data_IF_216037076776
#
_entry.id   IF_216037076776
#
_cell.length_a   1.000
_cell.length_b   1.000
_cell.length_c   1.000
_cell.angle_alpha   90.00
_cell.angle_beta   90.00
_cell.angle_gamma   90.00
#
_symmetry.space_group_name_H-M   'P 1'
#
loop_
_entity.id
_entity.type
_entity.pdbx_description
1 polymer ?
#
# COMPACT_ATOMS: atom_id res chain seq x y z
N UNK A 1 29.67 2.84 22.39
CA UNK A 1 29.18 4.14 22.69
C UNK A 1 29.73 4.90 21.21
N UNK A 2 28.35 5.51 20.95
CA UNK A 2 28.11 6.22 20.11
C UNK A 2 27.82 8.14 20.45
N UNK A 3 28.42 8.36 20.19
CA UNK A 3 28.59 10.26 20.06
C UNK A 3 27.98 10.82 19.47
N UNK A 4 26.62 11.30 19.34
CA UNK A 4 25.86 12.13 18.70
C UNK A 4 26.05 13.77 18.94
N UNK A 5 26.44 14.14 17.95
CA UNK A 5 26.71 15.64 17.99
C UNK A 5 25.67 16.65 17.40
N UNK A 6 24.37 17.14 18.07
CA UNK A 6 23.70 18.01 17.13
C UNK A 6 24.41 19.78 17.18
N UNK A 7 23.98 20.33 16.10
CA UNK A 7 24.20 21.56 15.66
C UNK A 7 24.68 22.89 16.30
N UNK A 8 24.09 22.88 17.91
CA UNK A 8 23.63 23.62 18.51
C UNK A 8 24.63 23.45 19.52
N UNK A 9 25.97 22.39 19.80
CA UNK A 9 26.79 22.86 20.83
C UNK A 9 26.11 22.41 22.72
N UNK A 10 25.00 22.27 23.02
CA UNK A 10 24.44 21.51 23.91
C UNK A 10 24.46 20.08 24.04
N UNK A 11 25.82 19.28 24.87
CA UNK A 11 25.53 17.91 25.66
C UNK A 11 25.01 17.58 26.66
N UNK A 12 23.73 17.39 26.42
CA UNK A 12 23.21 16.60 27.51
C UNK A 12 23.27 14.75 27.53
N UNK A 13 23.92 14.53 28.53
CA UNK A 13 24.38 13.35 28.87
C UNK A 13 23.13 12.72 29.20
N UNK A 14 22.31 11.79 28.86
CA UNK A 14 21.38 10.97 29.03
C UNK A 14 21.90 9.59 29.26
N UNK A 15 22.15 9.12 30.30
CA UNK A 15 22.81 8.07 30.98
C UNK A 15 21.13 6.69 30.37
N UNK A 16 21.23 6.32 29.52
CA UNK A 16 20.23 4.97 29.43
C UNK A 16 20.34 3.66 30.18
N UNK A 17 20.06 3.70 31.03
CA UNK A 17 20.31 2.56 31.89
C UNK A 17 19.43 1.45 31.19
N UNK A 18 20.18 0.13 30.62
CA UNK A 18 19.85 -0.73 30.14
C UNK A 18 18.33 -1.65 31.20
N UNK A 19 17.70 -2.29 30.63
CA UNK A 19 16.45 -2.90 32.02
C UNK A 19 17.22 -4.40 32.04
N UNK A 20 17.55 -4.54 33.44
CA UNK A 20 17.77 -5.61 33.99
C UNK A 20 16.87 -7.03 33.26
N UNK A 21 17.85 -7.75 32.63
CA UNK A 21 16.97 -9.05 32.30
C UNK A 21 16.12 -9.85 33.25
N UNK A 22 15.14 -10.04 33.12
CA UNK A 22 14.01 -10.76 33.47
C UNK A 22 14.04 -11.89 33.71
N UNK A 23 14.87 -12.52 35.13
CA UNK A 23 14.99 -13.89 35.49
C UNK A 23 13.36 -14.02 35.57
N UNK A 24 13.15 -15.23 34.92
CA UNK A 24 11.89 -16.41 35.03
C UNK A 24 11.76 -17.00 36.23
N UNK A 25 11.36 -17.28 37.41
CA UNK A 25 11.40 -18.29 38.30
C UNK A 25 11.22 -19.50 37.68
N UNK A 26 12.42 -20.29 37.50
CA UNK A 26 11.67 -21.87 37.15
C UNK A 26 11.31 -22.53 38.85
N UNK A 27 10.19 -22.95 38.59
CA UNK A 27 9.74 -23.70 39.55
C UNK A 27 10.07 -25.01 39.88
N UNK A 28 10.96 -25.00 40.71
CA UNK A 28 11.52 -26.26 41.24
C UNK A 28 10.10 -27.11 41.55
N UNK A 29 9.49 -28.25 40.46
CA UNK A 29 8.89 -29.28 41.51
C UNK A 29 9.38 -30.12 42.41
N UNK A 30 9.35 -30.18 43.42
CA UNK A 30 10.01 -31.19 44.62
C UNK A 30 9.54 -32.35 44.04
N UNK A 31 9.98 -33.45 43.48
CA UNK A 31 9.37 -34.76 43.69
C UNK A 31 9.41 -35.30 45.04
N UNK A 32 8.11 -35.48 45.57
CA UNK A 32 7.82 -36.14 46.84
C UNK A 32 7.56 -37.47 46.50
N UNK A 33 9.16 -37.78 46.18
CA UNK A 33 8.84 -39.92 46.34
C UNK A 33 8.33 -40.46 47.54
N UNK A 34 6.81 -40.25 46.99
CA UNK A 34 5.73 -41.39 48.24
C UNK A 34 6.57 -42.87 48.00
N UNK A 35 6.65 -43.15 48.42
CA UNK A 35 7.02 -44.74 48.75
C UNK A 35 5.83 -45.59 49.68
N UNK A 36 4.74 -46.07 48.77
CA UNK A 36 3.68 -47.01 48.87
C UNK A 36 4.92 -48.30 48.48
N UNK A 37 4.89 -49.22 49.86
CA UNK A 37 5.24 -50.40 50.13
C UNK A 37 4.26 -51.09 50.04
N UNK A 38 3.83 -51.24 48.55
CA UNK A 38 2.06 -52.13 48.56
C UNK A 38 3.14 -53.42 48.19
N UNK A 39 3.60 -54.52 48.95
CA UNK A 39 4.25 -55.91 48.46
C UNK A 39 2.66 -56.69 47.71
N UNK A 40 2.56 -56.27 46.08
CA UNK A 40 1.60 -57.29 45.79
C UNK A 40 1.67 -58.55 46.08
N UNK A 41 1.39 -59.54 46.04
CA UNK A 41 1.00 -60.78 45.79
C UNK A 41 0.76 -60.81 44.40
N UNK A 42 1.44 -61.31 43.47
CA UNK A 42 1.60 -61.49 41.80
C UNK A 42 -0.06 -62.37 41.40
N UNK A 43 -0.54 -63.15 42.21
CA UNK A 43 -1.43 -63.86 41.64
C UNK A 43 -3.10 -62.85 41.84
N UNK A 44 -3.10 -61.81 42.30
CA UNK A 44 -4.61 -61.36 42.53
C UNK A 44 -5.13 -60.21 41.87
N UNK A 45 -3.55 -59.56 41.14
CA UNK A 45 -3.35 -57.82 39.97
C UNK A 45 -3.89 -58.92 38.95
N UNK A 46 -3.24 -59.79 38.31
CA UNK A 46 -3.36 -60.25 36.47
C UNK A 46 -5.01 -60.62 36.45
N UNK A 47 -5.41 -61.23 37.83
CA UNK A 47 -7.00 -61.99 37.58
C UNK A 47 -7.60 -60.61 37.44
N UNK A 48 -7.54 -59.90 38.29
CA UNK A 48 -8.74 -58.26 38.84
C UNK A 48 -8.58 -57.02 37.31
N UNK A 49 -7.25 -57.32 36.93
CA UNK A 49 -6.68 -56.82 35.92
C UNK A 49 -7.66 -57.13 34.61
N UNK A 50 -7.36 -58.48 34.22
CA UNK A 50 -7.90 -59.22 33.16
C UNK A 50 -9.34 -58.94 33.16
N UNK A 51 -10.29 -59.22 34.33
CA UNK A 51 -11.47 -59.08 34.27
C UNK A 51 -12.07 -57.70 34.23
N UNK A 52 -11.45 -56.67 34.39
CA UNK A 52 -11.63 -55.13 33.80
C UNK A 52 -11.83 -55.62 32.69
N UNK A 53 -10.75 -55.51 32.14
CA UNK A 53 -10.43 -55.01 30.81
C UNK A 53 -10.65 -55.88 29.70
N UNK A 54 -12.09 -57.28 30.01
CA UNK A 54 -12.53 -57.89 29.01
C UNK A 54 -13.34 -57.57 28.02
N UNK A 55 -14.65 -57.07 28.84
CA UNK A 55 -15.65 -56.15 28.71
C UNK A 55 -15.74 -54.98 28.80
N UNK A 56 -15.39 -53.62 29.21
CA UNK A 56 -15.21 -52.43 29.67
C UNK A 56 -14.30 -51.57 28.48
N UNK A 57 -13.41 -52.39 28.18
CA UNK A 57 -12.68 -51.01 27.06
C UNK A 57 -13.17 -51.41 25.52
N UNK A 58 -14.08 -52.46 25.15
CA UNK A 58 -14.88 -52.32 23.95
C UNK A 58 -15.97 -51.60 23.93
N UNK A 59 -17.06 -51.60 24.90
CA UNK A 59 -18.12 -50.50 25.16
C UNK A 59 -17.27 -49.02 24.79
N UNK A 60 -16.21 -48.62 25.71
CA UNK A 60 -15.82 -47.57 25.70
C UNK A 60 -15.24 -47.03 24.32
N UNK A 61 -14.33 -47.80 23.57
CA UNK A 61 -14.14 -47.54 22.52
C UNK A 61 -15.33 -47.35 21.24
N UNK A 62 -16.21 -47.85 21.55
CA UNK A 62 -17.50 -47.79 20.80
C UNK A 62 -18.02 -46.54 20.88
N UNK A 63 -18.78 -46.04 22.36
CA UNK A 63 -18.95 -44.74 22.48
C UNK A 63 -18.10 -44.15 22.11
N UNK A 64 -16.87 -43.77 21.58
CA UNK A 64 -15.63 -42.98 21.66
C UNK A 64 -15.95 -42.68 19.80
N UNK A 65 -16.36 -43.97 19.33
CA UNK A 65 -16.31 -43.69 17.40
C UNK A 65 -17.83 -43.30 17.13
N UNK A 66 -19.23 -43.80 18.05
CA UNK A 66 -20.41 -43.12 17.51
C UNK A 66 -20.45 -41.79 18.02
N UNK A 67 -19.74 -40.68 19.44
CA UNK A 67 -19.49 -39.75 19.63
C UNK A 67 -18.80 -38.74 18.88
N UNK A 68 -17.72 -39.56 18.14
CA UNK A 68 -16.76 -38.33 17.15
C UNK A 68 -17.63 -38.78 15.49
N UNK A 69 -18.35 -39.78 15.24
CA UNK A 69 -19.70 -39.84 14.25
C UNK A 69 -20.47 -38.46 14.40
N UNK A 70 -20.77 -38.62 15.20
CA UNK A 70 -22.14 -37.27 15.57
C UNK A 70 -21.24 -36.03 15.54
N UNK A 71 -20.03 -35.76 16.46
CA UNK A 71 -19.51 -34.52 16.30
C UNK A 71 -19.23 -34.22 14.80
N UNK A 72 -18.45 -35.36 14.16
CA UNK A 72 -18.21 -35.21 12.37
C UNK A 72 -19.26 -34.67 11.77
N UNK A 73 -20.60 -35.21 11.63
CA UNK A 73 -21.60 -35.06 11.51
C UNK A 73 -22.58 -33.62 11.23
N UNK A 74 -21.96 -33.24 13.23
CA UNK A 74 -22.85 -31.96 13.56
C UNK A 74 -21.90 -30.96 12.87
N UNK A 75 -20.63 -30.89 12.50
CA UNK A 75 -19.98 -30.01 12.15
C UNK A 75 -19.88 -29.48 10.73
N UNK A 76 -20.17 -30.43 9.76
CA UNK A 76 -21.18 -30.23 8.70
C UNK A 76 -21.66 -28.84 8.43
N UNK A 77 -23.27 -29.38 9.02
CA UNK A 77 -24.42 -28.11 8.90
C UNK A 77 -23.81 -26.89 10.08
N UNK A 78 -22.95 -26.64 11.37
CA UNK A 78 -22.04 -25.64 11.70
C UNK A 78 -21.12 -24.60 10.57
N UNK A 79 -20.48 -25.53 9.69
CA UNK A 79 -19.52 -24.94 9.08
C UNK A 79 -20.41 -24.08 8.04
N UNK A 80 -20.90 -25.09 7.59
CA UNK A 80 -22.04 -24.90 6.33
C UNK A 80 -22.88 -23.15 6.79
N UNK A 81 -23.77 -23.31 7.84
CA UNK A 81 -24.45 -22.31 8.57
C UNK A 81 -22.92 -21.22 8.52
N UNK A 82 -22.24 -21.52 9.07
CA UNK A 82 -21.02 -19.95 9.75
C UNK A 82 -21.12 -19.80 8.20
N UNK A 83 -20.67 -21.05 6.65
CA UNK A 83 -20.19 -20.17 5.71
C UNK A 83 -21.36 -19.01 4.92
N UNK A 84 -22.34 -19.95 5.01
CA UNK A 84 -23.33 -18.80 4.58
C UNK A 84 -24.38 -17.56 5.32
N UNK A 85 -23.79 -17.66 6.80
CA UNK A 85 -23.91 -16.51 7.62
C UNK A 85 -22.47 -15.30 6.95
N UNK A 86 -21.05 -15.64 6.83
CA UNK A 86 -19.75 -15.14 6.50
C UNK A 86 -19.99 -14.44 5.09
N UNK A 87 -20.79 -15.51 3.95
CA UNK A 87 -20.84 -14.65 2.85
C UNK A 87 -22.00 -13.71 2.89
N UNK A 88 -23.09 -14.00 3.74
CA UNK A 88 -23.95 -12.65 3.70
C UNK A 88 -23.33 -11.28 4.19
N UNK A 89 -22.87 -11.40 5.48
CA UNK A 89 -22.73 -10.52 6.04
C UNK A 89 -21.19 -9.96 5.02
N UNK A 90 -20.52 -10.40 4.28
CA UNK A 90 -19.57 -9.87 3.28
C UNK A 90 -20.26 -9.46 1.87
N UNK A 91 -21.25 -9.49 1.65
CA UNK A 91 -22.39 -8.77 0.68
C UNK A 91 -23.01 -7.69 1.24
N UNK A 92 -23.62 -7.89 2.81
CA UNK A 92 -24.14 -6.51 3.10
C UNK A 92 -22.90 -5.43 3.16
N UNK A 93 -21.63 -6.29 3.68
CA UNK A 93 -20.47 -4.99 3.69
C UNK A 93 -19.66 -4.74 2.26
N UNK A 94 -19.67 -5.80 1.46
CA UNK A 94 -19.18 -5.03 0.10
C UNK A 94 -20.57 -4.11 -0.78
N UNK A 95 -21.72 -4.01 -0.32
CA UNK A 95 -22.80 -3.22 -0.84
C UNK A 95 -23.08 -2.06 0.10
N UNK A 96 -22.79 -1.82 1.53
CA UNK A 96 -22.23 -0.79 1.94
C UNK A 96 -20.84 0.18 1.75
N UNK A 97 -19.92 -0.69 1.23
CA UNK A 97 -19.13 -0.28 0.60
C UNK A 97 -18.90 0.17 -0.94
N UNK A 98 -19.56 0.17 -1.73
CA UNK A 98 -20.04 0.40 -2.99
C UNK A 98 -21.09 1.41 -2.74
N UNK A 99 -22.13 1.54 -2.00
CA UNK A 99 -23.09 3.03 -1.62
C UNK A 99 -22.02 4.06 -1.05
N UNK A 100 -21.28 3.44 -0.46
CA UNK A 100 -20.13 4.89 0.25
C UNK A 100 -19.01 5.04 -0.81
N UNK A 101 -18.88 4.14 -1.28
CA UNK A 101 -17.66 4.44 -2.83
C UNK A 101 -18.18 5.39 -3.77
N UNK A 102 -19.91 4.92 -3.96
CA UNK A 102 -20.13 5.88 -5.27
C UNK A 102 -20.62 7.13 -4.28
N UNK A 103 -20.88 7.77 -2.94
CA UNK A 103 -20.82 8.50 -2.45
C UNK A 103 -19.42 9.56 -2.54
N UNK A 104 -18.28 8.36 -2.35
CA UNK A 104 -17.36 9.60 -2.30
C UNK A 104 -17.01 9.83 -3.93
N UNK A 105 -17.34 9.03 -4.46
CA UNK A 105 -17.33 9.53 -6.37
C UNK A 105 -17.96 11.11 -6.31
N UNK A 106 -19.16 11.61 -5.92
CA UNK A 106 -19.23 12.63 -6.12
C UNK A 106 -18.31 13.94 -5.57
N UNK A 107 -17.54 13.52 -4.29
CA UNK A 107 -16.36 14.19 -3.75
C UNK A 107 -15.28 14.93 -5.36
N UNK A 108 -15.19 14.00 -6.06
CA UNK A 108 -14.46 14.40 -6.66
C UNK A 108 -14.35 14.84 -8.15
N UNK A 109 -15.81 15.19 -7.89
CA UNK A 109 -16.50 15.61 -9.76
C UNK A 109 -16.56 17.71 -9.17
N UNK A 110 -15.51 17.66 -7.99
CA UNK A 110 -15.37 19.29 -8.17
C UNK A 110 -15.05 20.06 -8.93
N UNK A 111 -15.42 21.29 -8.97
CA UNK A 111 -14.99 21.90 -10.27
C UNK A 111 -14.14 23.16 -10.11
N UNK A 112 -13.71 23.27 -8.75
CA UNK A 112 -12.21 23.82 -7.66
C UNK A 112 -11.06 22.80 -7.84
N UNK A 113 -10.24 23.71 -8.52
CA UNK A 113 -8.42 22.96 -8.33
C UNK A 113 -8.25 22.82 -6.77
N UNK A 114 -8.61 24.08 -5.93
CA UNK A 114 -8.56 23.74 -4.69
C UNK A 114 -8.84 23.24 -3.83
N UNK A 115 -9.96 22.80 -4.16
CA UNK A 115 -11.04 21.54 -3.63
C UNK A 115 -10.41 20.65 -3.43
N UNK A 116 -9.81 20.25 -5.47
CA UNK A 116 -9.46 19.51 -5.75
C UNK A 116 -7.86 18.78 -4.82
N UNK A 117 -7.05 19.80 -5.08
CA UNK A 117 -5.72 19.41 -4.45
C UNK A 117 -6.31 19.19 -2.61
N UNK A 118 -7.05 20.00 -2.08
CA UNK A 118 -7.41 19.86 -0.55
C UNK A 118 -7.63 18.29 -0.33
N UNK A 119 -8.87 17.62 -1.16
CA UNK A 119 -9.18 16.33 -0.95
C UNK A 119 -7.95 15.29 -1.63
N UNK A 120 -7.15 15.88 -2.12
CA UNK A 120 -5.98 14.78 -2.95
C UNK A 120 -5.11 14.73 -0.98
N UNK A 121 -4.74 16.10 -0.56
CA UNK A 121 -4.07 15.67 0.70
C UNK A 121 -4.52 15.38 1.63
N UNK A 122 -5.93 15.16 1.73
CA UNK A 122 -6.57 14.23 2.75
C UNK A 122 -6.99 12.56 2.63
N UNK A 123 -6.77 12.68 1.09
CA UNK A 123 -6.92 11.04 0.57
C UNK A 123 -5.26 10.63 0.74
N UNK A 124 -4.07 11.41 1.09
CA UNK A 124 -3.07 10.82 1.14
C UNK A 124 -2.34 10.99 2.31
N UNK A 125 -3.57 11.66 3.34
CA UNK A 125 -3.01 11.45 5.03
C UNK A 125 -3.74 9.95 5.48
N UNK A 126 -4.70 9.54 3.90
CA UNK A 126 -5.40 8.38 4.81
C UNK A 126 -6.94 8.77 5.60
N UNK A 127 -7.07 10.22 5.28
CA UNK A 127 -8.72 10.46 6.01
C UNK A 127 -9.62 10.21 4.87
N UNK A 128 -9.23 10.34 3.50
CA UNK A 128 -10.48 9.69 2.64
C UNK A 128 -10.00 8.44 2.17
N UNK A 129 -10.61 7.44 2.35
CA UNK A 129 -10.32 6.28 2.58
C UNK A 129 -10.41 5.61 0.73
N UNK A 130 -10.61 6.27 0.02
CA UNK A 130 -10.74 5.70 -1.95
C UNK A 130 -10.06 7.34 -2.50
N UNK A 131 -9.64 6.99 -3.38
CA UNK A 131 -9.17 8.50 -4.29
C UNK A 131 -9.83 8.06 -5.59
N UNK A 132 -9.89 8.88 -6.85
CA UNK A 132 -10.17 9.12 -7.81
C UNK A 132 -9.19 8.11 -8.97
N UNK A 133 -7.74 7.47 -7.80
CA UNK A 133 -7.01 6.53 -8.87
C UNK A 133 -7.53 5.10 -9.07
N UNK A 134 -6.95 4.57 -9.77
CA UNK A 134 -7.48 3.05 -10.81
C UNK A 134 -6.50 2.39 -9.00
N UNK A 135 -7.05 0.90 -8.96
CA UNK A 135 -6.24 -0.14 -7.95
C UNK A 135 -4.75 0.05 -7.98
N UNK A 136 -4.03 0.15 -8.95
CA UNK A 136 -2.54 0.21 -8.46
C UNK A 136 -2.14 1.38 -8.14
N UNK A 137 -2.21 2.64 -8.69
CA UNK A 137 -1.96 3.79 -8.61
C UNK A 137 -2.61 3.99 -6.74
N UNK A 138 -3.66 3.63 -6.42
CA UNK A 138 -4.24 3.75 -5.01
C UNK A 138 -3.81 2.71 -3.92
N UNK A 139 -3.03 1.83 -4.28
CA UNK A 139 -2.38 0.93 -3.27
C UNK A 139 -0.66 1.61 -3.48
N UNK A 140 -0.45 2.16 -4.63
CA UNK A 140 1.11 2.37 -4.30
C UNK A 140 1.03 3.49 -3.79
N UNK A 141 -0.08 4.59 -3.69
CA UNK A 141 0.25 5.74 -2.75
C UNK A 141 -0.14 5.77 -1.35
N UNK A 142 -0.81 5.00 -1.28
CA UNK A 142 -1.51 4.36 0.04
C UNK A 142 -0.10 3.41 0.98
N UNK A 143 0.44 2.50 0.02
CA UNK A 143 1.27 2.31 0.71
C UNK A 143 2.78 2.60 0.94
N UNK A 144 2.62 3.63 0.52
CA UNK A 144 4.02 4.83 1.16
C UNK A 144 4.65 5.28 2.02
N UNK A 145 5.36 4.48 2.62
CA UNK A 145 5.75 5.15 4.02
C UNK A 145 5.72 6.79 4.73
N UNK A 146 6.39 7.65 3.76
CA UNK A 146 6.91 8.64 3.79
C UNK A 146 5.51 10.26 3.03
N UNK A 147 4.51 10.35 3.85
CA UNK A 147 3.79 10.68 3.35
C UNK A 147 4.10 12.28 2.66
N UNK A 148 5.38 13.04 3.94
CA UNK A 148 5.87 14.55 4.01
C UNK A 148 5.73 15.11 2.30
N UNK A 149 6.69 14.69 1.96
CA UNK A 149 6.93 15.01 0.29
C UNK A 149 5.63 15.18 -0.87
N UNK A 150 5.05 14.01 -0.82
CA UNK A 150 4.03 13.84 -1.35
C UNK A 150 3.04 14.83 -1.03
N UNK A 151 2.72 15.18 0.16
CA UNK A 151 1.70 16.48 0.90
C UNK A 151 2.39 17.60 0.12
N UNK A 152 3.60 18.12 0.10
CA UNK A 152 4.06 19.02 -0.16
C UNK A 152 4.06 19.30 -1.54
N UNK A 153 4.40 18.24 -2.53
CA UNK A 153 3.95 18.15 -3.90
C UNK A 153 2.55 18.93 -3.94
N UNK A 154 1.82 18.14 -3.68
CA UNK A 154 0.21 18.66 -3.14
C UNK A 154 -0.17 20.24 -3.53
N UNK A 155 0.85 20.48 -2.34
CA UNK A 155 0.57 22.00 -1.80
C UNK A 155 1.18 22.77 -2.69
N UNK A 156 2.02 22.79 -3.69
CA UNK A 156 2.78 23.09 -5.20
C UNK A 156 2.32 22.83 -6.30
N UNK A 157 1.21 21.82 -5.95
CA UNK A 157 0.28 21.99 -7.44
C UNK A 157 0.85 20.95 -8.62
N UNK A 158 1.31 19.79 -7.20
CA UNK A 158 1.85 18.63 -8.31
C UNK A 158 0.92 17.44 -7.21
N UNK A 159 0.41 16.76 -7.94
CA UNK A 159 -0.14 15.31 -8.05
C UNK A 159 0.61 14.50 -8.34
N UNK A 160 0.85 13.62 -6.63
CA UNK A 160 1.49 12.36 -7.14
C UNK A 160 0.37 11.40 -8.00
N UNK A 161 0.49 10.18 -8.64
CA UNK A 161 -0.40 9.04 -9.27
C UNK A 161 0.61 7.88 -8.64
N UNK A 162 1.62 7.74 -9.18
CA UNK A 162 2.36 6.28 -8.64
C UNK A 162 3.59 6.71 -8.38
N UNK A 163 3.82 5.66 -6.98
CA UNK A 163 5.49 5.70 -6.36
C UNK A 163 5.68 4.13 -6.48
N UNK A 164 7.27 4.28 -6.76
CA UNK A 164 7.81 2.98 -6.40
C UNK A 164 8.91 3.11 -5.88
N UNK A 165 9.43 1.89 -4.97
CA UNK A 165 10.65 2.18 -5.03
C UNK A 165 11.45 1.40 -5.51
N UNK A 166 12.91 1.37 -5.70
CA UNK A 166 13.44 0.58 -6.42
C UNK A 166 14.16 -0.54 -5.46
N UNK A 167 15.05 -1.55 -6.04
CA UNK A 167 15.62 -2.47 -4.72
C UNK A 167 15.29 -3.64 -5.09
N UNK A 168 15.96 -4.65 -4.64
CA UNK A 168 15.30 -6.12 -4.18
C UNK A 168 14.54 -6.26 -3.34
N UNK A 169 13.40 -6.81 -3.60
CA UNK A 169 12.37 -7.27 -2.36
C UNK A 169 11.77 -8.57 -2.98
N UNK A 170 11.07 -9.26 -2.19
CA UNK A 170 10.73 -10.45 -1.83
C UNK A 170 8.69 -9.86 -1.46
N UNK A 171 8.20 -10.49 -2.23
CA UNK A 171 6.66 -10.13 -1.86
C UNK A 171 5.43 -10.96 -2.49
N UNK A 172 4.65 -11.42 -1.84
CA UNK A 172 3.14 -12.07 -2.14
C UNK A 172 2.49 -11.27 -3.01
N UNK A 173 2.28 -11.72 -3.96
CA UNK A 173 1.44 -10.93 -5.33
C UNK A 173 -0.24 -11.10 -5.02
N UNK A 174 -0.19 -12.66 -4.52
CA UNK A 174 -1.46 -12.98 -4.50
C UNK A 174 -1.94 -13.98 -3.54
N UNK A 175 -2.85 -13.63 -2.87
CA UNK A 175 -2.98 -14.49 -1.36
C UNK A 175 -3.90 -15.70 -1.84
N UNK A 176 -4.03 -16.68 -1.11
CA UNK A 176 -4.50 -17.99 -1.49
C UNK A 176 -5.64 -17.66 -1.72
N UNK A 177 -6.48 -17.60 -2.34
CA UNK A 177 -7.98 -17.72 -3.03
C UNK A 177 -8.77 -19.19 -3.21
N UNK A 178 -10.08 -18.93 -2.77
CA UNK A 178 -10.87 -20.17 -3.17
C UNK A 178 -11.07 -19.97 -4.60
N UNK A 179 -11.00 -20.70 -5.55
CA UNK A 179 -11.44 -21.26 -7.29
C UNK A 179 -13.03 -20.36 -7.11
N UNK A 180 -13.21 -19.38 -8.36
CA UNK A 180 -14.57 -18.95 -8.36
C UNK A 180 -15.82 -20.21 -8.84
N UNK A 181 -14.90 -20.88 -9.25
CA UNK A 181 -16.09 -21.88 -10.54
C UNK A 181 -15.68 -23.55 -9.90
N UNK A 182 -15.17 -23.76 -8.65
CA UNK A 182 -14.78 -24.99 -8.49
C UNK A 182 -14.53 -25.21 -6.92
N UNK A 183 -13.70 -26.56 -6.80
CA UNK A 183 -13.24 -27.09 -5.62
C UNK A 183 -11.78 -27.03 -5.87
N UNK A 184 -11.33 -25.83 -5.71
CA UNK A 184 -9.09 -25.58 -5.66
C UNK A 184 -9.48 -24.68 -5.80
N UNK A 185 -7.88 -24.15 -4.80
CA UNK A 185 -6.96 -23.77 -3.61
C UNK A 185 -6.35 -22.77 -5.00
N UNK A 186 -6.54 -21.44 -5.35
CA UNK A 186 -5.46 -20.77 -6.04
C UNK A 186 -4.51 -20.55 -5.07
N UNK A 187 -3.09 -21.18 -5.87
CA UNK A 187 -2.37 -20.91 -4.61
C UNK A 187 -1.43 -19.93 -4.38
N UNK A 188 -1.09 -19.15 -3.99
CA UNK A 188 -0.10 -17.92 -3.47
C UNK A 188 1.10 -18.26 -4.68
N UNK A 189 0.84 -16.67 -4.90
CA UNK A 189 1.49 -16.57 -5.70
C UNK A 189 3.27 -15.17 -5.71
N UNK A 190 4.59 -15.73 -5.14
CA UNK A 190 5.55 -15.34 -4.53
C UNK A 190 5.85 -14.99 -5.74
N UNK A 191 6.82 -13.17 -5.24
CA UNK A 191 7.90 -12.59 -6.23
C UNK A 191 8.90 -12.14 -5.35
N UNK A 192 9.90 -12.66 -6.26
CA UNK A 192 11.54 -12.06 -5.47
C UNK A 192 11.80 -11.27 -6.69
N UNK A 193 12.05 -9.48 -6.93
CA UNK A 193 12.65 -9.05 -8.49
C UNK A 193 12.97 -8.00 -7.36
N UNK A 194 14.46 -7.56 -8.48
CA UNK A 194 14.71 -6.37 -8.60
C UNK A 194 14.09 -5.31 -9.59
N UNK A 195 14.05 -3.84 -8.89
CA UNK A 195 12.76 -2.99 -9.43
C UNK A 195 13.64 -1.57 -9.75
N UNK A 196 13.48 -1.08 -10.56
CA UNK A 196 13.84 0.43 -10.46
C UNK A 196 12.92 1.05 -9.92
N UNK A 197 13.25 2.29 -9.26
CA UNK A 197 12.49 3.10 -8.55
C UNK A 197 11.94 4.44 -9.72
N UNK A 198 10.72 4.39 -9.75
CA UNK A 198 10.43 5.69 -10.70
C UNK A 198 9.15 6.24 -9.77
N UNK A 199 8.76 7.35 -10.38
CA UNK A 199 7.67 8.42 -9.86
C UNK A 199 6.95 8.83 -10.57
N UNK A 200 5.72 8.61 -10.62
CA UNK A 200 4.63 9.41 -11.80
C UNK A 200 3.85 10.69 -11.22
N UNK A 201 3.23 11.10 -11.78
CA UNK A 201 2.97 12.54 -10.78
C UNK A 201 1.93 13.62 -12.00
N UNK A 202 0.98 14.34 -12.04
CA UNK A 202 0.73 15.32 -12.82
C UNK A 202 0.77 16.62 -12.38
N UNK A 203 0.96 17.62 -13.57
CA UNK A 203 1.20 19.25 -12.97
C UNK A 203 0.12 19.92 -13.56
N UNK A 204 -0.85 19.96 -13.39
CA UNK A 204 -2.05 20.27 -13.74
C UNK A 204 -2.54 22.05 -14.00
N UNK A 205 -1.73 23.17 -13.53
CA UNK A 205 -1.46 24.00 -13.85
C UNK A 205 -0.48 24.73 -14.27
N UNK A 206 -0.33 24.08 -15.24
CA UNK A 206 0.45 23.99 -16.70
C UNK A 206 -0.37 25.04 -17.82
N UNK A 207 -1.33 25.52 -16.97
CA UNK A 207 -1.97 26.72 -18.40
C UNK A 207 -0.44 27.26 -18.72
N UNK A 208 -0.84 27.68 -20.40
CA UNK A 208 0.37 28.60 -21.16
C UNK A 208 1.25 27.61 -21.91
N UNK A 209 0.95 26.04 -22.34
CA UNK A 209 1.45 25.49 -22.68
C UNK A 209 1.43 24.77 -23.96
N UNK A 210 0.16 25.26 -24.35
CA UNK A 210 -0.79 24.52 -25.70
C UNK A 210 -0.61 25.78 -27.09
N UNK A 211 -0.03 26.97 -26.34
CA UNK A 211 -0.07 28.48 -27.09
C UNK A 211 1.09 28.49 -28.06
N UNK A 212 2.03 28.37 -28.78
CA UNK A 212 3.05 28.86 -29.19
C UNK A 212 3.45 29.97 -29.48
N UNK A 213 2.04 30.74 -29.41
CA UNK A 213 2.04 32.33 -29.77
C UNK A 213 1.90 33.08 -28.53
N UNK A 214 1.90 32.61 -27.22
CA UNK A 214 2.06 33.45 -26.04
C UNK A 214 3.03 33.65 -25.44
N UNK A 215 4.00 34.52 -25.56
CA UNK A 215 5.00 35.41 -25.65
C UNK A 215 5.27 35.22 -24.47
N UNK A 216 6.47 35.10 -23.68
CA UNK A 216 7.59 35.04 -23.35
C UNK A 216 7.33 35.90 -21.73
N UNK A 217 6.86 36.92 -21.86
CA UNK A 217 6.21 38.42 -21.03
C UNK A 217 5.39 37.89 -19.67
N UNK A 218 5.01 37.20 -19.03
CA UNK A 218 4.87 36.75 -18.01
C UNK A 218 5.61 35.79 -16.71
N UNK A 219 6.41 36.53 -16.25
CA UNK A 219 7.39 35.94 -15.01
C UNK A 219 6.39 34.87 -14.18
N UNK A 220 5.30 35.40 -14.21
CA UNK A 220 4.12 33.96 -13.30
C UNK A 220 3.72 33.22 -13.52
N UNK A 221 4.12 33.05 -14.88
CA UNK A 221 3.76 31.66 -15.53
C UNK A 221 5.14 30.71 -16.07
N UNK A 222 5.65 31.13 -15.03
CA UNK A 222 7.07 30.37 -15.25
C UNK A 222 7.94 29.17 -14.36
N UNK A 223 7.91 29.17 -13.49
CA UNK A 223 8.21 28.29 -12.59
C UNK A 223 7.93 26.74 -12.76
N UNK A 224 6.45 26.43 -13.15
CA UNK A 224 6.15 24.73 -13.49
C UNK A 224 7.22 24.86 -15.02
N UNK A 225 7.20 25.66 -16.02
CA UNK A 225 7.90 25.82 -17.20
C UNK A 225 9.33 24.99 -16.74
N UNK A 226 9.94 26.07 -16.01
CA UNK A 226 11.25 25.77 -15.50
C UNK A 226 11.96 24.63 -15.36
N UNK A 227 10.80 24.07 -14.33
CA UNK A 227 10.39 22.92 -13.24
C UNK A 227 10.48 21.33 -14.68
N UNK A 228 9.32 21.39 -15.66
CA UNK A 228 9.60 20.40 -16.29
C UNK A 228 10.52 20.73 -17.30
N UNK A 229 11.53 21.78 -17.81
CA UNK A 229 12.37 21.74 -18.50
C UNK A 229 13.84 21.50 -17.70
N UNK A 230 13.91 21.84 -16.58
CA UNK A 230 14.73 21.02 -15.33
C UNK A 230 14.48 20.03 -15.41
N UNK A 231 13.52 19.23 -15.38
CA UNK A 231 13.48 17.74 -15.22
C UNK A 231 13.88 16.95 -16.64
N UNK A 232 13.79 18.12 -17.94
CA UNK A 232 13.74 17.22 -19.08
C UNK A 232 15.96 17.47 -19.12
N UNK A 233 16.03 18.61 -19.08
CA UNK A 233 17.60 18.81 -18.78
C UNK A 233 18.65 17.61 -18.55
N UNK A 234 18.02 17.33 -17.33
CA UNK A 234 18.38 16.18 -16.28
C UNK A 234 19.82 15.55 -16.08
N UNK A 235 20.41 16.77 -15.36
CA UNK A 235 21.46 16.88 -15.38
C UNK A 235 22.14 15.63 -14.18
N UNK A 236 21.48 15.09 -13.36
CA UNK A 236 21.45 14.15 -12.70
C UNK A 236 20.80 12.63 -13.30
N UNK A 237 20.93 12.21 -14.89
CA UNK A 237 21.66 11.07 -15.18
C UNK A 237 19.77 10.02 -14.79
N UNK A 238 18.84 11.11 -14.85
CA UNK A 238 17.46 10.13 -14.59
C UNK A 238 16.91 9.67 -15.91
N UNK A 239 15.66 9.14 -16.18
CA UNK A 239 14.94 9.24 -17.08
C UNK A 239 13.44 9.88 -16.97
N UNK A 240 13.45 10.66 -17.51
CA UNK A 240 12.00 11.86 -17.49
C UNK A 240 11.66 11.42 -18.47
N UNK A 241 10.36 11.22 -18.70
CA UNK A 241 9.17 11.13 -19.74
C UNK A 241 8.24 12.28 -19.38
N UNK A 242 7.55 13.01 -20.15
CA UNK A 242 6.64 13.60 -20.39
C UNK A 242 5.51 13.67 -21.67
N UNK A 243 4.50 13.72 -21.01
CA UNK A 243 3.10 12.93 -21.80
C UNK A 243 2.09 13.68 -21.81
N UNK A 244 1.80 14.28 -22.26
CA UNK A 244 0.30 14.99 -22.33
C UNK A 244 -0.74 14.36 -23.29
N UNK A 245 -2.10 14.53 -22.65
CA UNK A 245 -3.25 14.10 -24.03
C UNK A 245 -3.41 15.39 -24.33
N UNK A 246 -4.66 15.54 -25.10
CA UNK A 246 -5.44 16.18 -25.98
C UNK A 246 -4.30 17.93 -26.51
N UNK A 247 -3.29 17.98 -26.16
CA UNK A 247 -2.37 18.98 -26.86
C UNK A 247 -1.17 18.02 -28.00
N UNK A 248 -0.92 18.86 -28.39
CA UNK A 248 0.25 18.82 -29.37
C UNK A 248 1.56 19.08 -28.61
N UNK A 249 1.46 18.69 -27.52
CA UNK A 249 3.24 17.82 -27.29
C UNK A 249 3.91 16.58 -27.18
N UNK A 250 4.25 17.12 -28.12
CA UNK A 250 5.74 15.90 -28.39
C UNK A 250 5.97 15.43 -27.61
N UNK A 251 5.82 13.92 -27.28
CA UNK A 251 6.40 13.44 -26.08
C UNK A 251 7.86 13.53 -25.65
N UNK A 252 8.07 14.13 -25.05
CA UNK A 252 9.62 14.78 -24.74
C UNK A 252 10.00 13.52 -23.67
N UNK A 253 11.47 12.73 -24.42
CA UNK A 253 11.43 11.95 -23.83
C UNK A 253 13.05 12.16 -23.24
N UNK A 254 14.22 12.98 -22.17
CA UNK A 254 15.52 12.80 -22.30
C UNK A 254 16.12 11.94 -22.50
N UNK A 255 15.78 10.78 -22.35
CA UNK A 255 16.81 9.53 -22.45
C UNK A 255 15.60 8.25 -22.26
N UNK A 256 14.93 7.83 -23.16
CA UNK A 256 13.96 6.72 -23.00
C UNK A 256 14.66 5.08 -22.67
N UNK A 257 14.78 4.33 -21.45
CA UNK A 257 14.59 3.37 -21.14
C UNK A 257 14.19 2.79 -22.94
N UNK A 258 15.38 1.50 -22.99
CA UNK A 258 14.68 0.67 -23.65
C UNK A 258 14.13 -0.59 -23.07
N UNK A 259 13.02 -1.07 -23.82
CA UNK A 259 12.73 -2.10 -22.93
C UNK A 259 12.95 -3.54 -23.18
N UNK A 260 14.05 -3.99 -23.64
CA UNK A 260 14.55 -5.19 -23.78
C UNK A 260 15.56 -5.11 -22.79
N UNK A 261 16.90 -3.94 -22.82
CA UNK A 261 17.95 -4.29 -22.12
C UNK A 261 17.92 -3.39 -20.65
N UNK A 262 17.16 -2.46 -20.60
CA UNK A 262 16.68 -1.85 -19.56
C UNK A 262 15.09 -2.22 -18.39
N UNK A 263 14.84 -3.19 -18.14
CA UNK A 263 13.20 -3.02 -18.40
C UNK A 263 12.86 -2.95 -16.32
N UNK A 264 12.27 -2.49 -16.17
CA UNK A 264 11.57 -1.79 -14.65
C UNK A 264 11.58 -2.93 -13.54
N UNK A 265 11.27 -4.03 -13.99
CA UNK A 265 11.42 -5.41 -12.87
C UNK A 265 11.94 -6.73 -13.33
N UNK A 266 12.74 -7.06 -12.85
CA UNK A 266 13.29 -8.81 -13.43
C UNK A 266 13.64 -9.30 -12.58
N UNK A 267 13.00 -10.71 -12.28
CA UNK A 267 12.83 -11.64 -11.08
C UNK A 267 12.08 -12.48 -11.13
N UNK A 268 11.63 -13.57 -10.28
CA UNK A 268 11.35 -14.65 -10.64
C UNK A 268 9.95 -15.21 -9.55
N UNK A 269 9.23 -15.97 -10.26
CA UNK A 269 8.00 -15.97 -9.45
C UNK A 269 7.98 -17.10 -9.22
N UNK A 270 6.99 -17.79 -7.64
CA UNK A 270 6.91 -19.42 -7.43
C UNK A 270 5.39 -19.22 -6.40
N UNK A 271 4.92 -20.23 -6.21
CA UNK A 271 3.69 -20.68 -5.44
C UNK A 271 4.19 -20.82 -4.07
N UNK A 272 5.48 -21.41 -4.58
CA UNK A 272 6.28 -21.14 -2.76
C UNK A 272 7.44 -20.46 -3.06
N UNK A 273 7.68 -19.72 -1.73
CA UNK A 273 8.80 -18.67 -1.43
C UNK A 273 10.51 -19.36 -1.56
N UNK A 274 9.92 -20.36 -0.46
CA UNK A 274 11.39 -21.09 -0.47
C UNK A 274 11.98 -21.63 -1.80
N UNK A 275 11.04 -21.86 -3.33
CA UNK A 275 11.57 -22.38 -4.31
C UNK A 275 11.76 -21.10 -5.13
N UNK A 276 11.47 -19.98 -4.47
CA UNK A 276 11.91 -18.55 -6.04
C UNK A 276 13.60 -18.62 -6.30
N UNK A 277 14.63 -18.88 -5.00
CA UNK A 277 16.18 -19.05 -5.12
C UNK A 277 16.16 -19.65 -6.34
N UNK A 278 15.80 -20.80 -6.73
CA UNK A 278 16.29 -22.05 -7.57
C UNK A 278 15.48 -22.06 -9.29
N UNK A 279 14.33 -20.56 -9.31
CA UNK A 279 14.37 -19.71 -10.42
C UNK A 279 14.86 -19.07 -11.04
N UNK A 280 14.67 -19.16 -12.84
CA UNK A 280 15.60 -18.36 -13.39
C UNK A 280 14.42 -16.94 -13.52
N UNK A 281 15.48 -15.85 -13.18
CA UNK A 281 14.93 -14.38 -13.13
C UNK A 281 14.41 -14.37 -14.76
N UNK A 282 13.38 -13.61 -14.97
CA UNK A 282 12.30 -13.31 -16.06
C UNK A 282 12.18 -11.78 -15.96
N UNK A 283 12.08 -10.92 -17.18
CA UNK A 283 11.32 -10.14 -17.20
C UNK A 283 9.57 -10.19 -16.55
N UNK A 284 9.70 -9.07 -15.64
CA UNK A 284 8.23 -9.10 -15.33
C UNK A 284 7.60 -7.95 -15.83
N UNK A 285 8.10 -6.86 -15.67
CA UNK A 285 7.71 -5.42 -15.92
C UNK A 285 8.39 -4.87 -17.13
N UNK A 286 8.35 -4.65 -18.53
CA UNK A 286 8.96 -4.25 -19.15
C UNK A 286 8.95 -2.85 -18.79
N UNK A 287 9.97 -1.85 -19.29
CA UNK A 287 10.33 -0.69 -19.85
C UNK A 287 9.06 0.00 -20.53
N UNK A 288 8.73 1.29 -20.05
CA UNK A 288 7.50 1.76 -20.44
C UNK A 288 7.98 2.73 -21.71
N UNK A 289 9.57 2.92 -22.04
CA UNK A 289 10.22 3.26 -22.90
C UNK A 289 9.48 4.92 -23.35
N UNK A 290 9.48 5.15 -24.69
CA UNK A 290 8.36 6.44 -24.70
C UNK A 290 6.64 5.98 -25.29
N UNK A 291 6.18 5.19 -24.51
CA UNK A 291 4.40 4.90 -24.43
C UNK A 291 4.28 6.13 -23.98
N UNK A 292 2.83 6.71 -24.47
CA UNK A 292 2.78 7.82 -24.15
C UNK A 292 2.12 7.49 -22.55
N UNK A 293 2.16 8.18 -21.92
CA UNK A 293 1.09 7.93 -20.55
C UNK A 293 -0.11 8.80 -20.28
N UNK A 294 -1.35 7.98 -20.61
CA UNK A 294 -2.04 8.83 -20.61
C UNK A 294 -3.17 8.99 -19.08
N UNK A 295 -3.73 10.05 -18.48
CA UNK A 295 -4.18 9.83 -17.27
C UNK A 295 -5.18 8.79 -17.11
N UNK A 296 -5.64 8.29 -18.35
CA UNK A 296 -7.09 6.90 -18.42
C UNK A 296 -5.94 6.23 -17.60
N UNK A 297 -4.65 5.63 -17.72
CA UNK A 297 -4.17 4.38 -17.07
C UNK A 297 -3.83 4.64 -15.28
N UNK A 298 -4.04 5.85 -14.91
CA UNK A 298 -4.21 6.11 -13.37
C UNK A 298 -5.18 6.50 -12.87
N UNK A 299 -6.57 7.00 -13.67
CA UNK A 299 -7.76 6.90 -13.01
C UNK A 299 -8.79 6.68 -13.38
N UNK A 300 -10.14 6.68 -12.46
CA UNK A 300 -11.77 5.53 -12.92
C UNK A 300 -12.14 7.08 -13.56
N UNK A 301 -12.55 6.46 -15.00
CA UNK A 301 -12.81 7.41 -15.86
C UNK A 301 -14.25 8.34 -15.56
N UNK A 302 -14.40 9.50 -15.77
CA UNK A 302 -15.34 10.16 -15.07
C UNK A 302 -15.60 10.58 -13.45
N UNK A 303 -14.17 10.44 -13.28
CA UNK A 303 -13.96 10.50 -11.51
C UNK A 303 -13.28 12.01 -11.24
N UNK A 304 -12.78 12.82 -11.54
CA UNK A 304 -12.03 13.98 -11.79
C UNK A 304 -12.09 14.66 -13.08
N UNK A 305 -13.23 14.97 -13.94
CA UNK A 305 -13.94 15.99 -14.85
C UNK A 305 -12.49 17.04 -15.01
N UNK A 306 -12.22 17.36 -13.79
CA UNK A 306 -11.13 19.15 -13.90
C UNK A 306 -9.84 18.07 -14.69
N UNK A 307 -9.11 17.47 -14.55
CA UNK A 307 -7.89 17.01 -14.78
C UNK A 307 -8.68 16.00 -16.33
N UNK A 308 -8.91 15.98 -17.15
CA UNK A 308 -9.21 15.15 -18.11
C UNK A 308 -9.71 16.16 -19.17
N UNK A 309 -10.21 16.86 -18.84
CA UNK A 309 -11.02 18.78 -19.59
C UNK A 309 -9.50 19.42 -20.18
N UNK A 310 -8.53 19.54 -19.54
CA UNK A 310 -7.16 20.36 -19.45
C UNK A 310 -6.37 19.73 -19.74
N UNK A 311 -5.78 18.71 -20.45
CA UNK A 311 -4.78 17.85 -21.34
C UNK A 311 -3.27 18.28 -20.40
N UNK A 312 -3.37 17.87 -18.78
CA UNK A 312 -2.64 18.04 -17.34
C UNK A 312 -1.32 16.93 -18.72
N UNK A 313 -0.21 17.67 -17.91
CA UNK A 313 1.03 16.68 -18.35
C UNK A 313 1.35 15.72 -17.32
N UNK A 314 1.82 14.36 -17.40
CA UNK A 314 1.92 13.78 -16.81
C UNK A 314 3.51 13.75 -17.37
N UNK A 315 4.30 13.32 -15.95
CA UNK A 315 5.27 13.44 -16.05
C UNK A 315 5.78 11.71 -15.03
N UNK A 316 6.98 11.10 -15.84
CA UNK A 316 7.41 9.86 -15.22
C UNK A 316 8.90 10.07 -14.40
N UNK A 317 9.56 10.23 -13.61
CA UNK A 317 11.08 10.17 -13.65
C UNK A 317 11.38 9.19 -12.82
N UNK A 318 12.39 7.89 -13.10
CA UNK A 318 12.64 7.01 -13.33
C UNK A 318 14.12 6.84 -12.90
N UNK A 319 15.46 6.00 -12.05
CA UNK A 319 16.12 5.69 -11.66
C UNK A 319 16.99 4.79 -13.06
N UNK A 320 18.00 4.80 -13.47
CA UNK A 320 18.50 4.25 -14.23
C UNK A 320 18.87 2.86 -14.16
N UNK A 321 19.09 2.37 -12.78
CA UNK A 321 19.39 1.29 -11.96
C UNK A 321 18.58 0.36 -11.42
N UNK A 322 18.81 -0.23 -10.68
CA UNK A 322 18.06 -1.10 -9.38
C UNK A 322 18.23 -0.42 -7.96
N UNK A 323 18.90 0.51 -8.33
CA UNK A 323 18.78 1.28 -6.70
C UNK A 323 17.32 1.62 -5.70
N UNK A 324 17.49 1.76 -4.59
CA UNK A 324 16.59 2.00 -3.76
C UNK A 324 16.84 3.85 -4.02
N UNK A 325 15.56 4.53 -4.04
CA UNK A 325 15.60 5.69 -4.34
C UNK A 325 14.30 6.81 -3.97
N UNK A 326 14.27 7.91 -3.32
CA UNK A 326 13.35 8.19 -2.98
C UNK A 326 13.08 9.56 -3.81
N UNK A 327 12.06 9.55 -4.91
CA UNK A 327 12.37 10.53 -5.94
C UNK A 327 11.21 11.02 -5.55
N UNK A 328 10.14 10.64 -4.47
CA UNK A 328 9.19 12.16 -4.38
C UNK A 328 10.04 13.66 -3.67
N UNK A 329 11.28 13.18 -2.61
CA UNK A 329 11.89 14.62 -2.63
C UNK A 329 12.83 14.56 -3.38
N UNK A 330 13.48 14.08 -4.58
CA UNK A 330 13.99 14.63 -5.29
C UNK A 330 13.35 15.82 -6.03
N UNK A 331 12.40 14.96 -6.97
CA UNK A 331 11.72 15.90 -7.36
C UNK A 331 10.95 17.20 -6.47
N UNK A 332 10.57 17.12 -5.47
CA UNK A 332 10.38 18.28 -4.31
C UNK A 332 11.67 18.96 -4.41
N UNK A 333 12.80 18.57 -4.05
CA UNK A 333 13.66 19.37 -4.26
C UNK A 333 13.92 20.13 -5.54
N UNK A 334 13.98 19.23 -6.83
CA UNK A 334 13.81 20.01 -7.99
C UNK A 334 12.93 21.03 -8.10
N UNK A 335 11.95 20.94 -7.68
CA UNK A 335 10.68 22.04 -7.46
C UNK A 335 10.60 23.24 -7.03
N UNK A 336 11.31 22.79 -6.09
CA UNK A 336 12.14 24.48 -5.16
C UNK A 336 12.86 24.89 -5.68
N UNK A 337 14.29 24.19 -6.10
CA UNK A 337 15.05 25.06 -7.11
C UNK A 337 14.22 25.68 -8.34
N UNK A 338 13.73 25.16 -8.48
CA UNK A 338 12.84 26.03 -10.20
C UNK A 338 11.68 27.19 -9.16
N UNK A 339 11.68 27.36 -8.23
CA UNK A 339 11.09 28.56 -7.22
C UNK A 339 9.52 28.67 -7.08
N UNK A 340 9.17 26.89 -7.36
CA UNK A 340 7.75 26.42 -7.14
C UNK A 340 7.76 26.32 -5.73
N UNK A 341 6.79 27.91 -5.49
CA UNK A 341 6.05 28.16 -3.70
C UNK A 341 5.27 26.91 -2.96
N UNK A 342 5.19 26.77 -2.15
CA UNK A 342 3.42 26.65 -1.55
C UNK A 342 2.40 27.60 -2.05
N UNK A 343 1.71 27.19 -3.27
CA UNK A 343 0.74 27.94 -3.88
C UNK A 343 -0.69 27.71 -2.31
N UNK A 344 -0.76 26.71 -1.61
CA UNK A 344 -1.67 26.84 -0.76
C UNK A 344 -1.04 26.46 0.65
N UNK A 345 -1.80 26.89 1.55
CA UNK A 345 -1.43 26.54 3.16
C UNK A 345 -2.02 25.26 3.25
N UNK A 346 -1.31 24.22 4.55
CA UNK A 346 -2.23 22.99 4.84
C UNK A 346 -3.48 23.60 5.67
N UNK A 347 -3.77 24.79 6.51
CA UNK A 347 -5.05 25.49 6.81
C UNK A 347 -6.12 25.39 5.80
N UNK A 348 -5.72 25.94 5.12
CA UNK A 348 -6.84 26.27 4.17
C UNK A 348 -6.91 25.02 3.10
N UNK A 349 -6.51 24.66 2.64
CA UNK A 349 -6.38 23.23 1.70
C UNK A 349 -7.72 22.21 2.58
N UNK A 350 -7.16 22.42 4.16
CA UNK A 350 -8.30 21.32 4.82
C UNK A 350 -9.56 22.08 5.13
N UNK A 351 -9.47 23.23 5.15
CA UNK A 351 -10.70 23.49 5.79
C UNK A 351 -11.58 23.76 4.42
N UNK A 352 -11.15 24.25 2.94
CA UNK A 352 -11.82 23.98 2.05
C UNK A 352 -12.31 22.89 1.49
N UNK A 353 -11.20 21.69 1.48
CA UNK A 353 -11.91 20.17 1.69
C UNK A 353 -13.09 19.65 2.34
N UNK A 354 -12.93 20.40 3.47
CA UNK A 354 -13.83 19.60 4.86
C UNK A 354 -15.33 20.66 4.69
N UNK A 355 -15.36 21.76 3.89
CA UNK A 355 -16.27 22.33 3.54
C UNK A 355 -17.21 21.65 2.46
N UNK A 356 -16.61 21.23 1.17
CA UNK A 356 -17.09 20.57 0.61
C UNK A 356 -17.53 19.26 0.43
N UNK A 357 -16.83 18.81 1.72
CA UNK A 357 -17.17 17.30 2.10
C UNK A 357 -18.73 17.59 3.01
N UNK A 358 -19.16 18.67 3.62
CA UNK A 358 -20.45 18.68 4.63
C UNK A 358 -21.42 19.18 3.25
N UNK A 359 -21.17 20.30 2.52
CA UNK A 359 -21.96 20.31 1.68
C UNK A 359 -21.90 19.03 0.20
N UNK A 360 -21.86 18.19 0.38
CA UNK A 360 -22.22 16.92 -0.26
C UNK A 360 -22.57 16.03 0.42
N UNK A 361 -23.03 16.24 1.78
CA UNK A 361 -23.60 15.51 2.54
C UNK A 361 -22.97 14.42 3.10
N UNK A 362 -21.26 14.25 2.77
CA UNK A 362 -20.77 12.98 3.85
C UNK A 362 -20.43 13.58 5.05
N UNK A 363 -20.90 12.11 5.86
CA UNK A 363 -20.35 12.30 7.03
C UNK A 363 -19.18 11.56 7.16
N UNK A 364 -17.91 12.35 7.15
CA UNK A 364 -16.69 11.02 7.75
C UNK A 364 -16.90 10.25 9.39
N UNK A 365 -16.48 9.15 8.57
CA UNK A 365 -16.72 8.58 10.06
C UNK A 365 -15.36 9.20 10.87
N UNK A 366 -15.87 9.14 12.52
CA UNK A 366 -15.26 10.29 13.60
C UNK A 366 -14.02 9.68 13.69
N UNK A 367 -13.52 8.05 13.44
CA UNK A 367 -12.17 8.42 13.63
C UNK A 367 -11.07 9.08 12.61
N UNK A 368 -11.87 9.30 11.52
CA UNK A 368 -10.73 9.84 10.26
C UNK A 368 -10.82 10.97 10.36
N UNK A 369 -11.80 11.68 11.58
CA UNK A 369 -11.51 13.13 11.43
C UNK A 369 -10.24 13.23 12.47
N UNK A 370 -9.08 14.08 11.88
CA UNK A 370 -7.99 14.29 12.90
C UNK A 370 -8.49 14.74 14.78
N UNK A 371 -7.69 14.37 15.25
CA UNK A 371 -7.37 14.33 17.43
C UNK A 371 -7.78 15.92 17.26
N UNK A 372 -7.40 17.20 17.09
CA UNK A 372 -7.37 18.21 17.17
C UNK A 372 -8.35 18.90 16.71
N UNK A 373 -9.56 18.77 15.78
CA UNK A 373 -10.97 19.05 15.59
C UNK A 373 -12.05 18.45 16.43
N UNK A 374 -11.50 17.56 18.17
CA UNK A 374 -12.57 17.17 18.11
C UNK A 374 -12.91 18.15 19.22
N UNK A 375 -12.81 19.49 19.27
CA UNK A 375 -13.48 20.58 20.21
C UNK A 375 -15.35 20.45 20.30
#
# INVERSE_FOLDING_TARGET
>A
MATYTDAFGHGATATVEAPAPRTIPTAVINATEIRLDVNPTPSSISQYISQMTGQSDQDLFRWSVEVLWILLLASVPFVFIKAVRQKRRNVAAKAREREWAASLRNLWLTPSWFTFFGLCDLYILGVLPKGPWKAKPDKSLKSWPEKRYLRRLIHMGIVPLYIQDGGLDTRREKAPELADEGIGIKLPKYVQSKRRAYFEFLVPQARGYSKPEYQWENPRTTPFKQFIHALLTNRHSYIVNVSASGTDFAIDSSHPANTRTSPLEVGATSCMEALIPFKSDRILQPAKGQAKQTIDEFMEPGFAPLLETKGCPVVRVEVPDYRKRKLDEWVYGMAQQCGLGMVWTEDSLHAHASQWILENNLELPPYLIPLDDRV
#
